data_IF_775520048142
#
_entry.id   IF_775520048142
#
_cell.length_a   1.000
_cell.length_b   1.000
_cell.length_c   1.000
_cell.angle_alpha   90.00
_cell.angle_beta   90.00
_cell.angle_gamma   90.00
#
_symmetry.space_group_name_H-M   'P 1'
#
loop_
_entity.id
_entity.type
_entity.pdbx_description
1 polymer ?
#
# COMPACT_ATOMS: atom_id res chain seq x y z
N UNK A 1 16.52 -15.45 12.03
CA UNK A 1 16.93 -14.19 12.63
C UNK A 1 15.26 -13.94 13.05
N UNK A 2 14.98 -12.27 13.75
CA UNK A 2 13.58 -12.30 13.87
C UNK A 2 13.24 -11.04 13.81
N UNK A 3 12.32 -11.07 12.45
CA UNK A 3 11.55 -10.00 11.76
C UNK A 3 10.23 -8.79 12.92
N UNK A 4 10.42 -7.63 13.04
CA UNK A 4 9.32 -6.98 13.17
C UNK A 4 8.55 -6.20 12.06
N UNK A 5 7.48 -6.37 11.82
CA UNK A 5 6.74 -5.67 10.67
C UNK A 5 5.64 -5.12 11.13
N UNK A 6 5.32 -3.89 10.29
CA UNK A 6 3.88 -3.22 9.68
C UNK A 6 3.40 -2.53 8.84
N UNK A 7 2.95 -3.73 8.19
CA UNK A 7 2.37 -3.43 6.76
C UNK A 7 1.00 -2.88 6.03
N UNK A 8 0.47 -2.13 7.15
CA UNK A 8 -0.53 -1.57 6.83
C UNK A 8 -0.48 -0.05 7.69
N UNK A 9 -0.27 0.97 6.89
CA UNK A 9 0.03 2.22 7.14
C UNK A 9 -0.94 2.94 6.23
N UNK A 10 -0.50 4.38 5.80
CA UNK A 10 -1.07 5.25 5.26
C UNK A 10 -0.40 6.50 4.85
N UNK A 11 0.43 6.95 4.18
CA UNK A 11 0.79 8.08 3.54
C UNK A 11 -0.46 9.56 4.15
N UNK A 12 0.83 10.61 3.97
CA UNK A 12 0.36 12.05 4.03
C UNK A 12 -0.78 12.52 3.29
N UNK A 13 -1.11 11.27 2.48
CA UNK A 13 -2.25 11.49 0.53
C UNK A 13 -3.77 10.94 1.61
N UNK A 14 -3.69 9.96 2.37
CA UNK A 14 -4.76 9.05 3.06
C UNK A 14 -5.89 10.21 3.65
N UNK A 15 -6.89 10.66 3.92
CA UNK A 15 -7.69 11.82 4.95
C UNK A 15 -7.81 10.89 6.11
N UNK A 16 -7.22 12.22 7.08
CA UNK A 16 -6.97 12.41 8.84
C UNK A 16 -5.88 11.41 9.04
N UNK A 17 -4.73 11.73 8.12
CA UNK A 17 -3.78 10.95 8.47
C UNK A 17 -2.92 12.51 8.41
N UNK A 18 -2.05 12.17 9.61
CA UNK A 18 -0.96 13.52 9.65
C UNK A 18 0.02 13.37 8.41
N UNK A 19 0.25 14.50 8.33
CA UNK A 19 0.93 15.34 7.26
C UNK A 19 2.53 14.68 7.11
N UNK A 20 2.98 14.65 8.28
CA UNK A 20 3.96 13.82 8.38
C UNK A 20 4.36 12.45 8.33
N UNK A 21 3.57 11.77 7.57
CA UNK A 21 3.44 10.33 6.93
C UNK A 21 3.90 10.43 5.89
N UNK A 22 5.53 10.85 5.94
CA UNK A 22 6.46 10.85 5.10
C UNK A 22 7.83 9.36 5.29
N UNK A 23 8.08 9.08 4.25
CA UNK A 23 9.34 8.07 4.03
C UNK A 23 10.55 8.24 5.51
N UNK A 24 11.04 9.83 4.91
CA UNK A 24 11.62 9.98 6.10
C UNK A 24 11.05 9.80 8.11
N UNK A 25 10.14 10.56 8.51
CA UNK A 25 9.23 10.23 9.57
C UNK A 25 8.78 9.06 9.68
N UNK A 26 8.46 8.55 8.69
CA UNK A 26 8.05 6.74 8.87
C UNK A 26 9.42 5.47 9.45
N UNK A 27 10.87 6.00 8.62
CA UNK A 27 11.42 5.35 8.48
C UNK A 27 12.02 5.53 10.41
N UNK A 28 11.76 6.86 10.67
CA UNK A 28 12.67 7.47 11.67
C UNK A 28 11.59 6.93 13.50
N UNK A 29 10.18 7.19 12.89
CA UNK A 29 9.22 6.26 14.18
C UNK A 29 9.70 4.51 13.75
N UNK A 30 9.89 3.77 12.90
CA UNK A 30 9.83 2.42 12.77
C UNK A 30 11.30 2.23 13.63
N UNK A 31 12.53 3.21 13.40
CA UNK A 31 13.62 2.36 14.05
C UNK A 31 13.31 2.86 15.51
N UNK A 32 12.47 3.55 15.84
CA UNK A 32 12.13 3.99 17.32
C UNK A 32 11.34 3.21 17.78
N UNK A 33 10.42 2.43 17.33
CA UNK A 33 9.67 1.66 17.61
C UNK A 33 9.92 -0.08 17.38
N UNK A 34 11.31 -0.27 16.62
CA UNK A 34 11.82 -1.48 16.76
C UNK A 34 11.55 -2.48 15.82
N UNK A 35 11.18 -1.73 14.65
CA UNK A 35 10.37 -2.55 13.17
C UNK A 35 11.52 -2.37 12.16
N UNK A 36 11.92 -3.58 11.51
CA UNK A 36 12.44 -3.68 10.84
C UNK A 36 12.13 -3.16 9.46
N UNK A 37 10.56 -4.11 9.13
CA UNK A 37 10.41 -3.88 7.90
C UNK A 37 8.81 -3.00 7.96
N UNK A 38 8.50 -2.21 6.95
CA UNK A 38 7.21 -1.36 6.80
C UNK A 38 6.75 -1.07 5.80
N UNK A 39 5.09 -0.91 5.70
CA UNK A 39 4.62 -1.73 3.86
C UNK A 39 5.13 0.20 4.01
N UNK A 40 5.00 0.70 2.62
CA UNK A 40 5.05 2.07 2.53
C UNK A 40 3.46 2.86 2.90
N UNK A 41 2.64 1.86 2.33
CA UNK A 41 1.14 2.58 2.46
C UNK A 41 0.91 3.01 0.89
N UNK A 42 -0.89 3.39 0.36
CA UNK A 42 -0.93 3.99 -0.08
C UNK A 42 -0.21 4.26 -2.00
N UNK A 43 0.28 3.37 -2.35
CA UNK A 43 1.16 3.09 -3.61
C UNK A 43 0.22 3.86 -4.64
N UNK A 44 -0.83 3.40 -4.38
CA UNK A 44 -1.47 3.86 -5.52
C UNK A 44 -1.88 5.71 -5.98
N UNK A 45 -1.40 6.45 -4.72
CA UNK A 45 -1.74 7.65 -5.08
C UNK A 45 -0.44 7.92 -5.90
N UNK A 46 -0.84 9.10 -6.98
CA UNK A 46 0.33 9.43 -7.71
C UNK A 46 1.47 9.96 -7.36
N UNK A 47 0.75 11.37 -6.44
CA UNK A 47 2.14 11.77 -5.94
C UNK A 47 2.84 11.22 -4.99
N UNK A 48 2.72 10.55 -4.26
CA UNK A 48 3.01 8.93 -3.61
C UNK A 48 4.03 7.97 -4.41
N UNK A 49 3.51 7.81 -5.47
CA UNK A 49 4.02 6.85 -5.88
C UNK A 49 4.94 7.71 -6.54
N UNK A 50 5.20 8.53 -6.87
CA UNK A 50 6.20 9.36 -7.44
C UNK A 50 7.41 9.34 -6.53
N UNK A 51 6.94 9.73 -4.79
CA UNK A 51 7.98 10.01 -3.89
C UNK A 51 8.32 8.35 -3.74
N UNK A 52 7.36 7.61 -3.93
CA UNK A 52 8.23 6.14 -3.37
C UNK A 52 9.54 5.51 -4.67
N UNK A 53 9.25 6.16 -5.76
CA UNK A 53 10.31 5.83 -6.94
C UNK A 53 11.07 6.92 -6.62
N UNK A 54 11.24 8.09 -6.11
CA UNK A 54 12.29 9.11 -6.05
C UNK A 54 12.99 8.87 -5.10
N UNK A 55 12.54 8.60 -3.91
CA UNK A 55 13.72 8.00 -2.53
C UNK A 55 13.79 6.70 -2.37
N UNK A 56 12.69 5.83 -2.67
CA UNK A 56 13.11 4.11 -2.45
C UNK A 56 14.26 3.61 -3.86
N UNK A 57 15.29 2.59 -3.43
CA UNK A 57 15.86 2.00 -4.28
C UNK A 57 15.63 0.31 -3.85
N UNK A 58 15.81 -0.53 -4.44
CA UNK A 58 15.68 -2.45 -4.27
C UNK A 58 16.97 -2.64 -3.13
N UNK A 59 16.54 -3.10 -1.91
CA UNK A 59 17.29 -3.82 -0.93
C UNK A 59 17.89 -5.03 -1.33
N UNK A 60 18.96 -5.70 -0.66
CA UNK A 60 19.59 -7.06 -0.66
C UNK A 60 18.75 -8.15 -0.59
N UNK A 61 17.41 -7.79 -0.23
CA UNK A 61 16.43 -8.37 -0.24
C UNK A 61 14.93 -8.24 -0.93
N UNK A 62 15.28 -9.45 -1.80
CA UNK A 62 13.98 -9.15 -3.60
C UNK A 62 12.36 -8.71 -2.66
N UNK A 63 11.64 -8.24 -3.27
CA UNK A 63 10.45 -7.57 -2.82
C UNK A 63 10.42 -6.47 -2.12
N UNK A 64 11.50 -6.17 -1.41
CA UNK A 64 12.04 -5.06 -0.23
C UNK A 64 13.18 -3.61 -0.75
N UNK A 65 12.49 -2.56 -0.22
CA UNK A 65 13.07 -1.51 -0.43
C UNK A 65 14.02 -1.05 0.42
N UNK A 66 15.10 -0.59 0.03
CA UNK A 66 15.63 0.82 1.27
C UNK A 66 15.88 2.00 0.57
N UNK A 67 15.57 3.09 1.54
CA UNK A 67 15.68 4.68 0.94
C UNK A 67 16.83 4.58 0.71
N UNK A 68 17.22 5.43 -0.41
CA UNK A 68 18.41 5.47 -0.79
C UNK A 68 19.56 6.81 -0.17
N UNK A 69 18.78 7.32 0.83
CA UNK A 69 19.56 8.41 1.72
C UNK A 69 19.85 7.34 2.78
N UNK A 70 19.64 6.14 3.39
CA UNK A 70 19.92 5.91 4.48
C UNK A 70 19.52 4.04 4.51
N UNK A 71 20.77 3.44 3.80
CA UNK A 71 21.39 2.29 3.14
C UNK A 71 20.72 1.09 4.63
N UNK A 72 21.22 1.85 5.62
CA UNK A 72 21.31 0.56 6.81
C UNK A 72 19.75 1.05 7.14
N UNK A 73 18.82 1.39 6.91
CA UNK A 73 17.27 1.95 7.18
C UNK A 73 16.52 0.43 6.93
N UNK A 74 15.29 0.99 7.75
CA UNK A 74 14.03 0.24 8.05
C UNK A 74 14.03 -0.48 6.04
N UNK A 75 13.43 -1.46 6.37
CA UNK A 75 13.15 -1.82 4.76
C UNK A 75 11.65 -1.68 4.64
N UNK A 76 11.24 -1.68 3.59
CA UNK A 76 9.94 -1.21 2.89
C UNK A 76 9.69 -1.98 2.02
N UNK A 77 8.23 -2.59 1.89
CA UNK A 77 7.55 -3.30 1.09
C UNK A 77 6.28 -2.11 0.68
N UNK A 78 6.19 -2.38 -0.91
CA UNK A 78 5.41 -1.60 -1.80
C UNK A 78 3.80 -2.23 -1.58
N UNK A 79 3.15 -1.47 -0.49
CA UNK A 79 1.77 -1.69 0.13
C UNK A 79 0.81 -0.77 -0.12
N UNK A 80 -0.38 -1.12 -0.62
CA UNK A 80 -1.20 -0.19 -0.56
C UNK A 80 -2.90 -0.82 0.06
N UNK A 81 -3.95 -0.03 0.49
CA UNK A 81 -5.28 -0.36 1.08
C UNK A 81 -6.43 0.39 -0.32
N UNK A 82 -7.00 -0.64 -0.73
CA UNK A 82 -8.12 -0.67 -1.17
C UNK A 82 -9.87 -0.62 -0.57
N UNK A 83 -10.18 0.11 -0.87
CA UNK A 83 -11.76 0.07 -0.18
C UNK A 83 -12.97 -0.27 -1.49
N UNK A 84 -13.40 -1.33 -1.41
CA UNK A 84 -14.51 -1.65 -2.41
C UNK A 84 -16.01 -1.65 -1.60
N UNK A 85 -16.87 -0.78 -2.41
CA UNK A 85 -18.38 -0.94 -2.10
C UNK A 85 -19.13 -1.53 -2.89
N UNK A 86 -20.80 -1.96 -2.18
CA UNK A 86 -21.57 -2.69 -2.68
C UNK A 86 -22.64 -1.60 -3.30
N UNK A 87 -22.82 -0.93 -4.11
CA UNK A 87 -24.01 0.35 -4.74
C UNK A 87 -25.44 -0.46 -4.36
N UNK A 88 -25.89 -1.40 -4.19
CA UNK A 88 -26.76 -2.17 -3.51
C UNK A 88 -26.88 -2.32 -2.58
N UNK A 89 -26.34 -2.19 -1.72
CA UNK A 89 -26.18 -2.31 -0.34
C UNK A 89 -25.11 -3.61 0.35
N UNK A 90 -24.53 -3.74 1.53
CA UNK A 90 -23.82 -4.64 1.63
C UNK A 90 -22.48 -3.91 2.38
N UNK A 91 -21.80 -4.45 3.35
CA UNK A 91 -20.39 -4.02 3.93
C UNK A 91 -19.56 -3.22 2.84
N UNK A 92 -18.99 -2.15 3.42
CA UNK A 92 -17.55 -1.94 2.50
C UNK A 92 -16.62 -2.42 3.48
N UNK A 93 -15.33 -2.93 2.39
CA UNK A 93 -14.65 -3.96 2.55
C UNK A 93 -13.30 -3.53 2.13
N UNK A 94 -12.13 -3.34 3.37
CA UNK A 94 -11.21 -2.93 2.48
C UNK A 94 -9.88 -3.97 2.62
N UNK A 95 -9.14 -3.96 1.41
CA UNK A 95 -8.03 -5.01 1.45
C UNK A 95 -6.81 -4.44 1.09
N UNK A 96 -5.86 -4.66 2.30
CA UNK A 96 -4.47 -4.54 2.12
C UNK A 96 -3.61 -5.22 0.77
N UNK A 97 -3.21 -4.60 0.18
CA UNK A 97 -2.65 -5.53 -1.08
C UNK A 97 -0.85 -5.26 -0.98
N UNK A 98 0.18 -6.40 -1.67
CA UNK A 98 1.15 -5.99 -1.66
C UNK A 98 1.53 -6.33 -3.06
N UNK A 99 2.22 -5.22 -3.04
CA UNK A 99 3.95 -5.63 -4.64
C UNK A 99 5.05 -6.10 -4.26
N UNK A 100 5.62 -6.81 -5.55
CA UNK A 100 7.41 -6.72 -4.91
C UNK A 100 8.18 -5.97 -5.82
N UNK A 101 7.16 -5.49 -6.77
CA UNK A 101 7.77 -4.39 -7.49
C UNK A 101 7.40 -3.11 -8.16
N UNK A 102 7.91 -2.18 -8.66
CA UNK A 102 7.31 -1.24 -9.23
C UNK A 102 6.72 -1.13 -10.21
N UNK A 103 7.08 -2.30 -11.20
CA UNK A 103 6.62 -2.50 -12.30
C UNK A 103 5.17 -3.28 -11.93
N UNK A 104 5.34 -4.15 -10.88
CA UNK A 104 3.49 -4.37 -10.29
C UNK A 104 2.75 -3.48 -10.20
N UNK A 105 3.35 -2.63 -9.26
CA UNK A 105 2.92 -1.07 -8.81
C UNK A 105 2.32 -0.35 -9.94
N UNK A 106 3.12 -0.45 -11.17
CA UNK A 106 2.66 0.35 -12.23
C UNK A 106 1.51 -0.41 -13.06
N UNK A 107 1.45 -1.40 -13.31
CA UNK A 107 0.60 -3.22 -13.79
C UNK A 107 -0.46 -2.69 -13.12
N UNK A 108 -0.81 -2.71 -11.94
CA UNK A 108 -2.18 -2.87 -10.78
C UNK A 108 -2.77 -1.58 -10.87
N UNK A 109 -1.90 -0.47 -11.06
CA UNK A 109 -2.48 1.49 -10.77
C UNK A 109 -2.85 1.35 -12.30
N UNK A 110 -2.37 0.98 -13.52
CA UNK A 110 -2.85 0.59 -14.90
C UNK A 110 -4.44 0.13 -14.70
N UNK A 111 -4.45 -0.64 -14.36
CA UNK A 111 -6.04 -1.24 -14.10
C UNK A 111 -7.10 -0.49 -12.55
N UNK A 112 -6.58 -0.14 -11.63
CA UNK A 112 -6.98 0.37 -10.95
C UNK A 112 -7.14 2.21 -11.04
N UNK A 113 -6.92 3.04 -11.65
CA UNK A 113 -7.28 3.96 -12.89
C UNK A 113 -8.95 3.95 -13.06
N UNK A 114 -9.00 2.76 -13.46
CA UNK A 114 -10.24 2.44 -14.86
C UNK A 114 -11.28 1.96 -14.10
N UNK A 115 -10.83 1.73 -12.19
CA UNK A 115 -12.20 1.56 -11.74
C UNK A 115 -12.49 2.68 -10.19
N UNK A 116 -11.22 3.70 -10.48
CA UNK A 116 -11.51 5.24 -9.38
C UNK A 116 -10.57 6.45 -9.37
N UNK A 117 -10.41 7.29 -8.72
CA UNK A 117 -10.06 8.27 -8.78
C UNK A 117 -8.84 7.96 -8.06
N UNK A 118 -7.58 7.85 -8.38
CA UNK A 118 -6.85 7.53 -7.49
C UNK A 118 -5.90 8.55 -6.84
N UNK A 119 -6.01 9.66 -7.01
CA UNK A 119 -5.17 10.96 -6.60
C UNK A 119 -6.30 11.40 -5.81
N UNK A 120 -7.61 11.11 -5.66
CA UNK A 120 -8.50 11.95 -4.57
C UNK A 120 -8.19 10.99 -3.01
N UNK A 121 -7.69 10.23 -3.02
CA UNK A 121 -7.47 9.95 -1.39
C UNK A 121 -6.03 8.73 -1.58
N UNK A 122 -5.26 8.62 -0.49
CA UNK A 122 -4.55 7.23 -0.03
C UNK A 122 -4.80 6.07 -0.50
N UNK A 123 -6.31 5.81 0.12
CA UNK A 123 -7.54 4.55 -0.04
C UNK A 123 -8.09 4.89 -1.44
N UNK A 124 -8.00 4.30 -2.51
CA UNK A 124 -9.03 5.11 -3.21
C UNK A 124 -10.27 3.60 -2.92
N UNK A 125 -11.29 3.96 -3.46
CA UNK A 125 -12.34 3.58 -3.56
C UNK A 125 -13.35 3.11 -4.79
N UNK A 126 -13.37 1.77 -4.77
CA UNK A 126 -13.89 1.23 -6.26
C UNK A 126 -15.50 0.47 -6.10
N UNK A 127 -16.32 1.53 -6.54
CA UNK A 127 -18.05 1.30 -6.15
C UNK A 127 -18.96 0.29 -7.18
N UNK A 128 -18.36 0.05 -8.07
CA UNK A 128 -18.48 -0.79 -9.18
C UNK A 128 -17.38 -2.38 -9.32
N UNK A 129 -16.61 -3.07 -8.11
CA UNK A 129 -15.79 -3.71 -8.46
C UNK A 129 -16.58 -4.82 -7.33
N UNK A 130 -16.22 -6.13 -7.68
CA UNK A 130 -16.79 -7.39 -6.06
C UNK A 130 -15.30 -7.43 -5.77
N UNK A 131 -15.13 -8.22 -4.57
CA UNK A 131 -14.19 -8.37 -4.07
C UNK A 131 -13.79 -9.44 -4.74
N UNK A 132 -14.03 -10.38 -5.36
CA UNK A 132 -13.82 -11.69 -6.26
C UNK A 132 -13.37 -11.31 -7.53
N UNK A 133 -13.78 -9.78 -8.13
CA UNK A 133 -13.27 -9.46 -9.17
C UNK A 133 -11.39 -8.63 -9.06
N UNK A 134 -11.80 -7.85 -7.73
CA UNK A 134 -10.71 -7.06 -7.49
C UNK A 134 -9.45 -7.97 -7.43
N UNK A 135 -9.64 -8.94 -6.53
CA UNK A 135 -9.02 -10.32 -6.03
C UNK A 135 -7.97 -11.16 -7.23
N UNK A 136 -8.89 -11.34 -8.45
CA UNK A 136 -8.87 -12.21 -10.11
C UNK A 136 -8.21 -11.17 -10.53
N UNK A 137 -8.00 -10.06 -10.72
CA UNK A 137 -7.94 -8.87 -11.44
C UNK A 137 -6.55 -8.03 -11.07
N UNK A 138 -6.16 -7.93 -9.91
CA UNK A 138 -5.31 -7.85 -9.24
C UNK A 138 -4.05 -9.11 -9.18
N UNK A 139 -4.73 -10.35 -9.38
CA UNK A 139 -3.36 -11.69 -9.46
C UNK A 139 -3.20 -12.20 -10.74
N UNK A 140 -4.23 -11.77 -11.84
CA UNK A 140 -4.02 -11.59 -12.95
C UNK A 140 -2.79 -10.64 -13.49
N UNK A 141 -2.34 -9.42 -12.96
CA UNK A 141 -1.79 -8.18 -13.41
C UNK A 141 -0.35 -8.63 -12.18
N UNK A 142 -0.55 -8.94 -11.10
CA UNK A 142 0.60 -9.47 -10.23
C UNK A 142 0.39 -10.83 -9.75
N UNK A 143 0.96 -11.23 -9.78
CA UNK A 143 0.76 -13.39 -9.88
C UNK A 143 1.22 -13.07 -8.41
N UNK A 144 2.05 -12.74 -8.06
CA UNK A 144 2.31 -12.74 -6.24
C UNK A 144 2.04 -11.87 -5.62
N UNK A 145 1.42 -10.73 -6.29
CA UNK A 145 0.68 -9.89 -4.61
C UNK A 145 -0.18 -10.60 -4.04
N UNK A 146 0.09 -10.25 -2.88
CA UNK A 146 -0.24 -10.84 -1.53
C UNK A 146 -1.85 -10.02 -1.34
N UNK A 147 -2.84 -10.32 -0.54
CA UNK A 147 -4.33 -9.86 -0.81
C UNK A 147 -4.83 -10.02 0.53
N UNK A 148 -5.17 -9.35 1.29
CA UNK A 148 -5.09 -9.43 2.88
C UNK A 148 -6.47 -8.64 3.14
N UNK A 149 -7.84 -9.52 3.68
CA UNK A 149 -8.91 -8.31 3.98
C UNK A 149 -8.42 -7.80 4.98
N UNK A 150 -8.46 -6.26 5.12
CA UNK A 150 -8.35 -5.37 6.55
C UNK A 150 -8.71 -5.52 7.30
N UNK A 151 -8.51 -5.38 8.99
CA UNK A 151 -9.23 -5.41 9.93
C UNK A 151 -10.77 -5.55 9.76
N UNK A 152 -10.93 -7.28 9.56
CA UNK A 152 -11.92 -7.94 9.04
C UNK A 152 -13.07 -7.71 10.78
N UNK A 153 -12.93 -7.22 11.56
CA UNK A 153 -13.54 -7.48 12.71
C UNK A 153 -13.93 -6.20 13.32
N UNK A 154 -13.33 -5.14 12.58
CA UNK A 154 -13.59 -3.37 12.78
C UNK A 154 -15.33 -3.43 12.48
N UNK A 155 -16.11 -2.63 13.69
CA UNK A 155 -17.69 -2.48 13.52
C UNK A 155 -17.74 -1.19 12.39
N UNK A 156 -16.92 -0.74 11.92
CA UNK A 156 -17.36 0.68 11.00
C UNK A 156 -17.11 0.15 9.14
N UNK A 157 -17.90 0.83 8.67
CA UNK A 157 -17.63 0.34 7.49
C UNK A 157 -17.83 -0.99 6.76
#
# INVERSE_FOLDING_TARGET
MKYFADLHIHSKYSRAVSPDMDLPHLSRGARLKGIQIMGTGDFTHPLWLKHLKEELEESECEGLYRRKSDASGVLFMLTTEVAVFHPNGGKRTHHVIHAESFDDVDALNEYYSKKGNLAADGRPMFAKTSNEELVEETKSRSPTARIVPAHVWTPWF
#
